data_IF_451956552517
#
_entry.id   IF_451956552517
#
_cell.length_a   1.000
_cell.length_b   1.000
_cell.length_c   1.000
_cell.angle_alpha   90.00
_cell.angle_beta   90.00
_cell.angle_gamma   90.00
#
_symmetry.space_group_name_H-M   'P 1'
#
loop_
_entity.id
_entity.type
_entity.pdbx_description
1 polymer ?
#
# COMPACT_ATOMS: atom_id res chain seq x y z
N UNK A 1 -7.11 -20.56 -0.25
CA UNK A 1 -8.01 -19.69 1.45
C UNK A 1 -8.49 -18.51 0.76
N UNK A 2 -8.97 -18.12 1.67
CA UNK A 2 -9.91 -16.78 1.95
C UNK A 2 -8.43 -15.64 2.23
N UNK A 3 -9.02 -14.39 1.33
CA UNK A 3 -7.86 -13.47 1.86
C UNK A 3 -8.46 -11.94 1.73
N UNK A 4 -7.74 -11.32 2.44
CA UNK A 4 -8.27 -9.92 2.73
C UNK A 4 -6.80 -9.19 2.24
N UNK A 5 -7.02 -8.12 1.21
CA UNK A 5 -5.90 -7.48 0.60
C UNK A 5 -5.64 -5.98 1.09
N UNK A 6 -4.42 -5.94 1.88
CA UNK A 6 -4.32 -4.65 1.50
C UNK A 6 -3.48 -4.55 0.49
N UNK A 7 -3.75 -2.88 -0.28
CA UNK A 7 -3.45 -2.76 -1.48
C UNK A 7 -2.62 -1.28 -1.46
N UNK A 8 -1.23 -1.58 -1.68
CA UNK A 8 -0.63 -0.07 -1.90
C UNK A 8 0.68 -0.08 -2.55
N UNK A 9 1.57 1.21 -1.95
CA UNK A 9 3.00 1.01 -2.07
C UNK A 9 3.60 0.32 -0.49
N UNK A 10 3.52 0.87 -0.11
CA UNK A 10 3.66 0.68 1.31
C UNK A 10 5.38 1.04 1.92
N UNK A 11 6.01 2.22 1.02
CA UNK A 11 7.55 1.86 1.26
C UNK A 11 7.71 2.98 2.80
N UNK A 12 8.14 2.41 3.48
CA UNK A 12 8.56 3.46 4.75
C UNK A 12 7.42 2.55 5.70
N UNK A 13 6.58 2.09 5.47
CA UNK A 13 5.58 1.50 6.11
C UNK A 13 4.81 2.35 7.70
N UNK A 14 5.11 3.34 7.08
CA UNK A 14 4.66 4.55 8.20
C UNK A 14 3.39 4.15 8.76
N UNK A 15 2.75 5.05 9.74
CA UNK A 15 1.73 4.66 10.73
C UNK A 15 0.46 4.79 10.11
N UNK A 16 0.33 5.81 9.13
CA UNK A 16 -1.12 5.06 8.05
C UNK A 16 -0.74 4.18 7.24
N UNK A 17 -0.03 3.61 6.86
CA UNK A 17 0.19 2.37 6.29
C UNK A 17 0.03 1.05 7.42
N UNK A 18 0.85 1.65 8.46
CA UNK A 18 0.18 0.31 9.99
C UNK A 18 -1.14 0.07 9.84
N UNK A 19 -1.81 1.23 9.89
CA UNK A 19 -3.51 1.46 10.20
C UNK A 19 -4.01 0.65 9.26
N UNK A 20 -3.82 0.70 7.50
CA UNK A 20 -4.33 -0.22 6.31
C UNK A 20 -4.40 -1.52 6.74
N UNK A 21 -2.96 -1.97 7.01
CA UNK A 21 -2.51 -3.66 7.37
C UNK A 21 -3.12 -3.72 8.78
N UNK A 22 -3.35 -3.08 10.17
CA UNK A 22 -4.17 -3.37 10.91
C UNK A 22 -5.47 -3.64 10.33
N UNK A 23 -6.61 -2.53 9.40
CA UNK A 23 -7.70 -2.92 9.12
C UNK A 23 -8.13 -4.10 8.69
N UNK A 24 -7.26 -4.68 7.74
CA UNK A 24 -7.07 -5.86 6.72
C UNK A 24 -6.73 -7.39 7.92
N UNK A 25 -6.01 -6.90 8.82
CA UNK A 25 -6.00 -8.05 9.89
C UNK A 25 -7.33 -8.04 10.37
N UNK A 26 -7.98 -6.54 11.24
CA UNK A 26 -9.25 -7.18 11.50
C UNK A 26 -10.05 -7.41 11.05
N UNK A 27 -10.50 -7.24 9.67
CA UNK A 27 -11.52 -7.73 8.53
C UNK A 27 -11.28 -9.45 8.36
N UNK A 28 -9.73 -9.28 8.18
CA UNK A 28 -9.46 -11.18 7.72
C UNK A 28 -9.77 -12.02 9.32
N UNK A 29 -10.03 -11.47 10.18
CA UNK A 29 -9.90 -12.50 11.23
C UNK A 29 -11.46 -12.86 11.89
N UNK A 30 -11.95 -11.57 10.96
CA UNK A 30 -14.12 -11.56 11.20
C UNK A 30 -14.57 -12.77 10.20
N UNK A 31 -13.57 -12.66 8.82
CA UNK A 31 -14.10 -13.32 7.64
C UNK A 31 -13.28 -14.57 7.89
N UNK A 32 -12.84 -15.30 8.44
CA UNK A 32 -12.14 -16.35 8.93
C UNK A 32 -10.82 -16.61 7.32
N UNK A 33 -10.50 -15.45 7.24
CA UNK A 33 -9.66 -15.27 6.35
C UNK A 33 -8.08 -14.84 6.69
N UNK A 34 -6.66 -15.05 5.48
CA UNK A 34 -5.52 -14.38 5.59
C UNK A 34 -5.32 -13.22 5.46
N UNK A 35 -4.50 -11.90 6.49
CA UNK A 35 -4.42 -10.90 5.83
C UNK A 35 -3.18 -11.00 4.63
N UNK A 36 -3.41 -10.30 3.78
CA UNK A 36 -2.06 -10.19 3.04
C UNK A 36 -2.20 -8.70 2.03
N UNK A 37 -0.77 -8.65 1.61
CA UNK A 37 -0.78 -7.39 1.24
C UNK A 37 -0.06 -7.31 -0.42
N UNK A 38 -0.95 -6.79 -1.45
CA UNK A 38 -0.45 -6.54 -2.32
C UNK A 38 0.66 -5.05 -2.92
N UNK A 39 1.65 -5.28 -2.72
CA UNK A 39 2.48 -4.79 -3.31
C UNK A 39 2.89 -3.97 -5.19
N UNK A 40 4.11 -3.59 -5.33
CA UNK A 40 4.36 -3.11 -6.45
C UNK A 40 5.82 -3.31 -6.56
N UNK A 41 6.69 -3.29 -7.51
CA UNK A 41 8.13 -3.26 -7.94
C UNK A 41 8.06 -3.42 -9.36
N UNK A 42 9.00 -2.14 -9.79
CA UNK A 42 9.56 -1.21 -9.05
C UNK A 42 8.51 -0.15 -8.74
N UNK A 43 8.78 1.04 -7.89
CA UNK A 43 7.97 2.06 -7.80
C UNK A 43 7.54 2.36 -9.46
N UNK A 44 6.09 2.96 -9.48
CA UNK A 44 5.13 3.49 -10.70
C UNK A 44 6.54 4.62 -11.17
N UNK A 45 6.69 5.46 -10.22
CA UNK A 45 7.61 6.78 -10.95
C UNK A 45 8.88 6.23 -11.68
N UNK A 46 9.37 4.90 -11.07
CA UNK A 46 10.33 4.45 -12.45
C UNK A 46 9.78 4.19 -13.86
N UNK A 47 8.39 3.89 -13.98
CA UNK A 47 8.32 3.02 -14.90
C UNK A 47 7.35 4.02 -16.20
N UNK A 48 6.50 5.14 -15.34
CA UNK A 48 5.55 6.12 -15.63
C UNK A 48 6.32 7.30 -15.90
N UNK A 49 6.59 8.45 -16.44
CA UNK A 49 6.90 9.70 -16.28
C UNK A 49 5.65 10.18 -15.37
N UNK A 50 5.62 10.69 -14.02
CA UNK A 50 4.91 11.62 -13.42
C UNK A 50 5.10 13.02 -13.35
N UNK A 51 6.05 13.67 -14.49
CA UNK A 51 6.20 15.03 -14.19
C UNK A 51 7.39 15.40 -13.15
N UNK A 52 7.78 14.21 -12.16
CA UNK A 52 9.22 14.60 -11.38
C UNK A 52 9.98 13.17 -11.16
N UNK A 53 10.89 13.75 -10.39
CA UNK A 53 12.03 12.37 -10.62
C UNK A 53 11.51 11.34 -9.94
N UNK A 54 12.23 10.00 -10.64
CA UNK A 54 11.69 8.67 -9.84
C UNK A 54 11.92 8.50 -8.33
N UNK A 55 11.06 8.04 -7.82
CA UNK A 55 10.93 8.01 -6.28
C UNK A 55 12.78 6.57 -6.01
N UNK A 56 13.07 7.58 -4.82
CA UNK A 56 14.67 6.69 -3.67
C UNK A 56 13.75 5.91 -2.68
N UNK A 57 13.78 4.67 -2.42
CA UNK A 57 12.52 3.29 -1.94
C UNK A 57 13.49 3.83 -0.57
N UNK A 58 12.35 4.04 0.87
CA UNK A 58 12.94 3.83 1.62
C UNK A 58 13.98 2.87 2.33
N UNK A 59 13.25 1.72 1.99
CA UNK A 59 13.93 -0.01 2.33
C UNK A 59 13.66 -0.77 1.03
N UNK A 60 15.10 -1.75 1.33
CA UNK A 60 15.02 -2.73 0.23
C UNK A 60 13.93 -3.82 0.45
N UNK A 61 13.83 -4.52 -0.49
CA UNK A 61 12.16 -5.34 -0.52
C UNK A 61 12.54 -6.19 0.46
N UNK A 62 13.58 -7.32 1.23
CA UNK A 62 13.45 -7.32 2.07
C UNK A 62 13.28 -7.36 3.15
N UNK A 63 13.78 -5.65 3.75
CA UNK A 63 13.32 -5.02 4.58
C UNK A 63 11.71 -5.07 4.74
N UNK A 64 11.35 -4.72 3.69
CA UNK A 64 9.87 -4.38 4.00
C UNK A 64 9.07 -5.91 3.93
N UNK A 65 9.58 -6.89 3.58
CA UNK A 65 9.06 -7.96 3.77
C UNK A 65 8.65 -8.44 4.84
N UNK A 66 10.08 -8.35 6.04
CA UNK A 66 10.35 -8.44 7.15
C UNK A 66 9.23 -7.11 8.21
N UNK A 67 8.92 -6.19 7.93
CA UNK A 67 8.45 -5.56 8.35
C UNK A 67 7.03 -5.40 8.83
N UNK A 68 6.40 -5.89 6.59
CA UNK A 68 4.97 -7.38 6.95
C UNK A 68 5.03 -8.33 7.90
N UNK A 69 6.04 -9.32 7.76
CA UNK A 69 5.67 -10.01 8.42
C UNK A 69 5.40 -9.91 10.44
N UNK A 70 6.11 -9.27 10.66
CA UNK A 70 6.67 -8.42 12.10
C UNK A 70 4.77 -7.53 12.18
N UNK A 71 4.04 -6.85 11.27
CA UNK A 71 3.34 -6.20 11.47
C UNK A 71 1.72 -7.36 11.41
N UNK A 72 2.44 -8.43 11.08
CA UNK A 72 1.39 -9.90 10.78
C UNK A 72 0.87 -10.05 10.22
N UNK A 73 1.13 -9.99 8.69
CA UNK A 73 0.81 -10.13 7.26
C UNK A 73 1.01 -11.91 7.27
N UNK A 74 -0.11 -12.79 6.38
CA UNK A 74 0.81 -13.86 6.11
C UNK A 74 1.56 -14.34 4.99
N UNK A 75 0.81 -13.44 3.69
CA UNK A 75 1.51 -13.18 2.47
C UNK A 75 1.89 -12.06 1.98
N UNK A 76 3.03 -11.86 1.03
CA UNK A 76 3.35 -10.63 0.42
C UNK A 76 3.59 -11.06 -0.93
N UNK A 77 2.41 -10.54 -1.66
CA UNK A 77 1.85 -10.40 -2.82
C UNK A 77 2.90 -8.95 -3.92
N UNK A 78 4.09 -9.54 -4.57
CA UNK A 78 4.87 -8.46 -5.55
C UNK A 78 4.41 -8.26 -6.58
N UNK A 79 3.48 -7.76 -7.17
CA UNK A 79 3.65 -7.15 -8.44
C UNK A 79 4.37 -6.82 -9.21
N UNK A 80 5.04 -7.33 -10.79
CA UNK A 80 5.90 -6.55 -11.40
C UNK A 80 5.08 -5.32 -11.86
N UNK A 81 5.62 -4.08 -11.88
CA UNK A 81 4.97 -2.82 -11.95
C UNK A 81 6.22 -2.45 -13.35
N UNK A 82 5.26 -2.72 -14.43
CA UNK A 82 5.39 -2.36 -15.68
C UNK A 82 5.00 -1.79 -16.67
N UNK A 83 5.38 -1.20 -18.29
CA UNK A 83 4.47 -0.09 -18.64
C UNK A 83 3.29 -1.15 -19.36
N UNK A 84 3.09 -2.18 -19.82
CA UNK A 84 2.06 -3.33 -19.83
C UNK A 84 0.69 -3.02 -18.77
N UNK A 85 1.62 -3.30 -17.88
CA UNK A 85 0.32 -3.00 -15.89
C UNK A 85 0.31 -2.05 -16.08
N UNK A 86 0.68 -0.37 -16.09
CA UNK A 86 0.52 0.30 -15.61
C UNK A 86 -0.67 0.99 -17.16
N UNK A 87 -0.27 0.33 -18.30
CA UNK A 87 -1.25 0.78 -19.67
C UNK A 87 -2.59 0.29 -19.37
N UNK A 88 -2.69 -1.00 -18.10
CA UNK A 88 -4.51 -1.70 -17.64
C UNK A 88 -5.56 -0.35 -16.98
N UNK A 89 -6.40 -0.65 -17.70
CA UNK A 89 -7.26 0.04 -17.32
C UNK A 89 -8.18 -0.50 -16.24
N UNK A 90 -8.87 0.41 -15.25
CA UNK A 90 -9.37 0.22 -14.15
C UNK A 90 -10.33 -1.19 -13.89
N UNK A 91 -10.93 -1.50 -14.63
CA UNK A 91 -11.65 -2.41 -15.07
C UNK A 91 -10.74 -3.25 -15.51
N UNK A 92 -9.58 -3.68 -15.92
CA UNK A 92 -8.65 -4.77 -16.38
C UNK A 92 -7.65 -4.83 -14.82
N UNK A 93 -7.44 -3.85 -13.93
CA UNK A 93 -7.24 -4.07 -12.95
C UNK A 93 -8.00 -4.98 -11.85
N UNK A 94 -9.12 -4.52 -11.64
CA UNK A 94 -10.13 -5.13 -11.13
C UNK A 94 -10.85 -6.68 -11.59
N UNK A 95 -10.15 -6.93 -12.66
CA UNK A 95 -10.11 -8.16 -13.34
C UNK A 95 -9.14 -9.02 -12.87
N UNK A 96 -7.76 -8.40 -12.66
CA UNK A 96 -6.76 -9.04 -12.16
C UNK A 96 -6.52 -9.31 -11.01
N UNK A 97 -7.40 -8.62 -10.08
CA UNK A 97 -8.10 -9.00 -8.49
C UNK A 97 -8.81 -9.95 -8.50
N UNK A 98 -9.65 -10.28 -9.44
CA UNK A 98 -10.64 -11.55 -9.08
C UNK A 98 -9.85 -12.54 -9.78
N UNK A 99 -9.13 -12.87 -10.85
CA UNK A 99 -8.01 -13.65 -11.59
C UNK A 99 -7.15 -14.29 -10.31
N UNK A 100 -6.10 -13.43 -10.14
CA UNK A 100 -4.94 -13.72 -9.09
C UNK A 100 -5.43 -13.88 -7.68
N UNK A 101 -6.60 -13.67 -7.60
CA UNK A 101 -7.41 -13.92 -6.16
C UNK A 101 -8.75 -14.46 -5.92
N UNK A 102 -9.27 -15.48 -6.29
CA UNK A 102 -10.17 -15.99 -6.63
C UNK A 102 -11.16 -16.16 -5.16
N UNK A 103 -10.69 -16.11 -4.05
CA UNK A 103 -11.08 -16.43 -2.39
C UNK A 103 -10.78 -14.94 -2.05
N UNK A 104 -10.58 -13.82 -3.01
CA UNK A 104 -10.77 -12.50 -2.50
C UNK A 104 -12.03 -12.38 -1.35
N UNK A 105 -11.97 -11.94 -0.33
CA UNK A 105 -13.16 -11.62 0.38
C UNK A 105 -12.89 -10.44 1.09
N UNK A 106 -11.94 -9.66 1.01
CA UNK A 106 -11.60 -7.93 1.42
C UNK A 106 -10.98 -6.97 0.91
N UNK A 107 -10.54 -6.22 1.13
CA UNK A 107 -9.89 -5.12 0.66
C UNK A 107 -9.66 -3.83 1.36
N UNK A 108 -8.75 -3.36 1.66
CA UNK A 108 -8.39 -2.02 2.56
C UNK A 108 -7.19 -1.35 1.99
N UNK A 109 -7.61 -0.33 1.24
CA UNK A 109 -6.50 0.71 0.75
C UNK A 109 -6.35 2.26 1.89
N UNK A 110 -5.53 2.88 1.38
CA UNK A 110 -5.78 4.31 1.32
C UNK A 110 -6.72 4.98 1.11
N UNK A 111 -7.55 6.05 1.38
CA UNK A 111 -8.19 6.86 0.76
C UNK A 111 -8.14 7.67 -0.39
N UNK A 112 -6.47 7.94 -0.10
CA UNK A 112 -5.84 8.77 -1.62
C UNK A 112 -5.43 7.59 -2.44
N UNK A 113 -6.32 6.09 -2.42
CA UNK A 113 -5.77 4.96 -3.54
C UNK A 113 -6.56 5.03 -4.79
N UNK A 114 -5.05 5.33 -6.10
CA UNK A 114 -5.46 5.17 -7.29
C UNK A 114 -5.02 4.03 -8.23
N UNK A 115 -5.91 3.39 -8.79
CA UNK A 115 -5.41 2.61 -10.04
C UNK A 115 -6.01 2.81 -11.61
N UNK A 116 -5.29 1.64 -11.88
CA UNK A 116 -5.18 1.84 -13.38
C UNK A 116 -4.78 2.79 -14.76
N UNK A 117 -4.92 3.07 -15.91
CA UNK A 117 -3.99 3.98 -16.58
C UNK A 117 -4.59 4.99 -16.14
N UNK A 118 -3.67 6.36 -16.02
CA UNK A 118 -3.61 7.71 -15.81
C UNK A 118 -4.74 7.61 -14.62
N UNK A 119 -4.69 6.63 -13.38
CA UNK A 119 -5.17 7.00 -11.90
C UNK A 119 -6.89 7.46 -12.02
N UNK A 120 -7.27 6.54 -13.32
CA UNK A 120 -8.52 6.06 -13.40
C UNK A 120 -9.82 5.77 -12.31
N UNK A 121 -9.35 5.08 -11.88
CA UNK A 121 -10.22 4.21 -10.76
C UNK A 121 -9.46 4.74 -9.38
N UNK A 122 -10.37 4.92 -8.76
CA UNK A 122 -9.96 5.63 -6.67
C UNK A 122 -10.52 4.66 -6.08
N UNK A 123 -10.52 5.23 -4.87
CA UNK A 123 -11.27 4.69 -3.44
C UNK A 123 -12.70 4.00 -3.61
N UNK A 124 -13.59 5.09 -4.34
CA UNK A 124 -14.69 5.45 -4.29
C UNK A 124 -14.99 3.88 -5.70
N UNK A 125 -14.51 3.98 -6.62
CA UNK A 125 -14.64 3.04 -8.08
C UNK A 125 -14.26 1.63 -7.51
N UNK A 126 -13.21 1.66 -6.87
CA UNK A 126 -13.00 0.16 -5.84
C UNK A 126 -14.00 0.00 -4.66
N UNK A 127 -14.64 0.98 -4.10
CA UNK A 127 -15.58 0.37 -3.32
C UNK A 127 -16.56 -0.21 -3.69
N UNK A 128 -17.36 0.10 -4.84
CA UNK A 128 -18.55 0.12 -6.08
C UNK A 128 -18.19 -1.52 -6.31
N UNK A 129 -16.81 -1.83 -6.82
CA UNK A 129 -16.23 -2.80 -7.44
C UNK A 129 -16.71 -3.83 -6.41
N UNK A 130 -16.08 -3.83 -5.10
CA UNK A 130 -16.31 -4.32 -4.03
C UNK A 130 -17.18 -4.80 -3.71
N UNK A 131 -18.42 -4.23 -3.65
CA UNK A 131 -19.84 -4.10 -2.94
C UNK A 131 -20.47 -5.44 -4.68
N UNK A 132 -20.06 -5.45 -5.55
CA UNK A 132 -20.54 -6.01 -6.82
C UNK A 132 -19.74 -7.36 -6.65
N UNK A 133 -19.07 -7.72 -5.85
CA UNK A 133 -18.19 -9.12 -6.11
C UNK A 133 -18.63 -9.45 -4.60
N UNK A 134 -19.24 -8.92 -3.47
CA UNK A 134 -19.10 -9.35 -2.09
C UNK A 134 -18.33 -9.52 -1.57
N UNK A 135 -17.09 -8.34 -1.72
CA UNK A 135 -16.14 -8.19 -0.95
C UNK A 135 -16.44 -6.83 -0.02
N UNK A 136 -15.65 -7.18 1.14
CA UNK A 136 -15.68 -5.99 2.09
C UNK A 136 -14.47 -5.17 1.81
N UNK A 137 -15.01 -3.70 1.91
CA UNK A 137 -14.27 -2.74 1.46
C UNK A 137 -13.78 -1.77 2.78
N UNK A 138 -11.98 -0.82 3.15
CA UNK A 138 -12.00 -0.50 3.31
C UNK A 138 -11.42 0.80 3.31
N UNK A 139 -11.46 2.32 3.13
CA UNK A 139 -10.15 3.18 2.91
C UNK A 139 -9.83 3.79 4.18
N UNK A 140 -8.66 3.79 4.21
CA UNK A 140 -8.32 4.45 5.33
C UNK A 140 -7.88 6.09 5.44
N UNK A 141 -8.16 6.73 6.62
CA UNK A 141 -7.93 7.80 6.64
C UNK A 141 -6.50 8.33 6.71
N UNK A 142 -5.96 9.64 5.98
CA UNK A 142 -4.65 10.23 6.55
C UNK A 142 -4.46 10.26 7.87
N UNK A 143 -3.29 10.09 8.33
CA UNK A 143 -2.64 10.11 9.89
C UNK A 143 -1.89 11.35 9.92
N UNK A 144 -2.22 12.10 10.31
CA UNK A 144 -1.58 13.53 10.59
C UNK A 144 -0.85 13.65 12.05
N UNK A 145 0.77 14.56 11.78
CA UNK A 145 1.26 15.00 12.72
C UNK A 145 0.53 15.83 13.59
N UNK A 146 0.90 16.15 14.80
CA UNK A 146 0.31 17.87 15.36
C UNK A 146 -0.11 18.73 14.99
N UNK A 147 0.94 19.40 13.86
CA UNK A 147 1.28 20.58 13.24
C UNK A 147 0.56 20.17 12.02
N UNK A 148 -0.26 19.74 12.18
CA UNK A 148 -1.55 19.04 10.38
C UNK A 148 -1.11 18.52 9.11
N UNK A 149 0.47 17.98 9.02
CA UNK A 149 1.26 17.55 8.51
C UNK A 149 1.16 16.01 8.07
N UNK A 150 0.47 15.63 6.55
CA UNK A 150 0.02 14.41 6.90
C UNK A 150 1.72 13.24 6.82
N UNK A 151 1.36 12.49 7.55
CA UNK A 151 2.34 11.32 7.58
C UNK A 151 2.16 10.36 6.64
N UNK A 152 3.71 10.53 5.56
CA UNK A 152 3.83 10.02 4.25
C UNK A 152 5.29 9.40 3.87
N UNK A 153 5.10 8.64 2.93
CA UNK A 153 6.39 8.18 2.52
C UNK A 153 7.38 9.44 2.40
N UNK A 154 7.24 10.40 1.40
CA UNK A 154 7.99 11.84 1.21
C UNK A 154 7.92 12.49 2.02
N UNK A 155 7.21 12.66 3.43
CA UNK A 155 7.73 13.44 4.67
C UNK A 155 8.77 12.75 5.08
N UNK A 156 9.09 11.28 4.88
CA UNK A 156 9.79 10.23 5.66
C UNK A 156 10.92 10.43 4.57
N UNK A 157 11.09 10.77 3.28
CA UNK A 157 12.13 11.06 3.07
C UNK A 157 12.72 12.37 2.99
N UNK A 158 12.20 13.54 3.37
CA UNK A 158 12.17 14.75 3.47
C UNK A 158 13.34 15.05 4.77
N UNK A 159 12.63 14.12 5.86
CA UNK A 159 13.13 14.00 7.02
C UNK A 159 14.79 13.49 6.86
N UNK A 160 14.58 12.55 6.89
CA UNK A 160 15.72 11.45 6.08
C UNK A 160 17.02 12.62 5.45
N UNK A 161 16.18 13.08 4.40
CA UNK A 161 17.12 13.91 3.47
C UNK A 161 18.37 15.17 3.95
N UNK A 162 17.27 15.44 5.38
CA UNK A 162 17.58 16.78 6.34
C UNK A 162 18.06 16.16 7.26
N UNK A 163 18.45 15.13 7.41
CA UNK A 163 18.96 14.28 8.85
C UNK A 163 17.93 14.64 9.96
N UNK A 164 16.48 14.63 10.40
CA UNK A 164 15.98 14.91 11.02
C UNK A 164 15.26 13.26 11.09
N UNK A 165 15.90 12.50 12.22
CA UNK A 165 15.69 11.64 12.73
C UNK A 165 14.76 11.21 13.93
N UNK A 166 14.32 12.52 14.44
CA UNK A 166 13.31 12.47 15.44
C UNK A 166 12.21 13.07 14.32
N UNK A 167 11.85 13.95 13.51
CA UNK A 167 10.85 13.34 12.07
C UNK A 167 10.56 11.96 11.96
N UNK A 168 11.69 11.84 11.52
CA UNK A 168 11.75 9.98 11.00
C UNK A 168 10.70 9.08 11.68
N UNK A 169 11.17 8.76 13.04
CA UNK A 169 10.59 8.04 13.96
C UNK A 169 9.28 8.56 14.15
N UNK A 170 8.94 9.20 14.33
CA UNK A 170 7.85 9.93 15.03
C UNK A 170 6.33 9.55 13.66
N UNK A 171 6.94 9.47 12.42
CA UNK A 171 6.34 8.98 11.14
C UNK A 171 6.17 7.68 11.60
N UNK A 172 7.13 6.58 11.26
CA UNK A 172 7.58 5.74 11.54
C UNK A 172 7.24 5.01 12.24
N UNK A 173 7.29 4.79 13.27
CA UNK A 173 7.38 4.49 14.73
C UNK A 173 8.06 3.57 15.29
N UNK A 174 9.20 3.78 14.21
CA UNK A 174 10.69 2.75 14.61
C UNK A 174 11.68 3.92 14.15
N UNK A 175 12.80 3.46 14.70
CA UNK A 175 14.53 4.18 14.13
C UNK A 175 14.88 3.90 12.86
N UNK A 176 15.28 5.03 12.30
CA UNK A 176 15.66 4.54 10.85
C UNK A 176 17.03 3.32 10.84
N UNK A 177 17.10 2.32 10.22
CA UNK A 177 18.57 2.03 10.06
C UNK A 177 18.84 1.40 8.90
N UNK A 178 20.10 1.83 8.26
CA UNK A 178 21.12 1.92 7.03
C UNK A 178 21.78 0.53 7.14
N UNK A 179 21.70 -0.30 6.18
CA UNK A 179 22.52 -0.93 6.46
C UNK A 179 23.31 -1.16 5.14
N UNK A 180 24.33 -1.00 5.60
CA UNK A 180 26.19 -1.11 4.24
C UNK A 180 26.06 -2.00 3.68
#
# INVERSE_FOLDING_TARGET
YPCVLAIGMFDGLHKGHAQVVAKAREIAARRNARPCVLTFSPHPSKVVDMGRPPVKMLFPRKIRAKMFAEAGVDAVFIKKFDLPFAGKTSKSFEEFLKEKFPHLVGIVTGENFVYGRGAEGDAKTLAETAARNGWEYAAIKGVYLPDARRMSSSLMRKALSAGDLQLFKNIADRNYTARG
#
